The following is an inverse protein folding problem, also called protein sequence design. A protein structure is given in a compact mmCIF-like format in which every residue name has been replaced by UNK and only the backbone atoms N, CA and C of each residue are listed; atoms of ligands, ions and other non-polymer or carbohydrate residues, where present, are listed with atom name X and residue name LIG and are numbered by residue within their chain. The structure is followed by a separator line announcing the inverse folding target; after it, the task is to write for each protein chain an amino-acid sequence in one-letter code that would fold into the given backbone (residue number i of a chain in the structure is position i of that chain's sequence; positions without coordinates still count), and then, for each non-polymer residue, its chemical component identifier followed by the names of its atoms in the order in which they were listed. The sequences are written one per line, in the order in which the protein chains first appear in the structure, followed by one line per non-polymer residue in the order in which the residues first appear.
data_IF_270898341222
#
_entry.id   IF_270898341222
#
_cell.length_a   1.000
_cell.length_b   1.000
_cell.length_c   1.000
_cell.angle_alpha   90.00
_cell.angle_beta   90.00
_cell.angle_gamma   90.00
#
_symmetry.space_group_name_H-M   'P 1'
#
loop_
_entity.id
_entity.type
_entity.pdbx_description
1 polymer ?
#
# COMPACT_ATOMS: atom_id res chain seq x y z
N UNK A 1 -8.91 -18.75 18.28
CA UNK A 1 -8.07 -17.88 19.02
C UNK A 1 -7.89 -16.49 18.86
N UNK A 2 -7.96 -15.66 19.87
CA UNK A 2 -8.04 -14.24 19.24
C UNK A 2 -6.59 -14.01 19.84
N UNK A 3 -6.33 -13.20 18.29
CA UNK A 3 -4.78 -12.60 18.29
C UNK A 3 -5.08 -11.11 18.76
N UNK A 4 -4.42 -11.21 20.41
CA UNK A 4 -3.95 -9.99 21.35
C UNK A 4 -3.19 -9.07 20.17
N UNK A 5 -4.07 -8.20 19.94
CA UNK A 5 -3.21 -6.50 19.12
C UNK A 5 -2.44 -6.46 20.44
N UNK A 6 -1.01 -6.50 20.04
CA UNK A 6 0.02 -5.61 21.00
C UNK A 6 -0.22 -4.41 20.68
N UNK A 7 -1.11 -2.96 21.53
CA UNK A 7 -0.90 -1.55 21.32
C UNK A 7 0.33 -1.15 21.34
N UNK A 8 0.76 -0.57 20.21
CA UNK A 8 2.18 0.00 20.11
C UNK A 8 2.42 1.21 21.69
N UNK A 9 3.09 0.83 22.66
CA UNK A 9 3.22 1.91 23.70
C UNK A 9 3.76 3.41 23.29
N UNK A 10 3.89 3.65 22.14
CA UNK A 10 4.70 4.79 21.74
C UNK A 10 4.06 5.09 20.06
N UNK A 11 4.00 6.46 20.00
CA UNK A 11 3.47 6.70 18.30
C UNK A 11 4.37 6.49 17.14
N UNK A 12 4.17 6.10 16.48
CA UNK A 12 4.50 6.22 15.11
C UNK A 12 5.28 8.02 14.28
N UNK A 13 6.09 7.77 13.75
CA UNK A 13 6.52 8.89 13.31
C UNK A 13 5.41 9.87 12.45
N UNK A 14 4.73 8.97 11.53
CA UNK A 14 3.74 9.38 10.83
C UNK A 14 2.31 9.95 11.88
N UNK A 15 2.14 8.69 12.60
CA UNK A 15 1.31 9.49 13.86
C UNK A 15 1.44 10.60 14.83
N UNK A 16 2.66 10.85 14.67
CA UNK A 16 3.30 12.23 15.31
C UNK A 16 3.13 13.62 14.24
N UNK A 17 3.02 13.44 12.92
CA UNK A 17 3.58 14.03 12.00
C UNK A 17 1.78 14.98 11.79
N UNK A 18 1.50 13.75 11.55
CA UNK A 18 -0.79 14.09 11.67
C UNK A 18 -1.05 15.04 13.15
N UNK A 19 -0.33 14.10 14.34
CA UNK A 19 -0.55 14.84 15.17
C UNK A 19 -0.54 17.18 15.11
N UNK A 20 0.79 17.30 14.51
CA UNK A 20 1.03 18.14 14.40
C UNK A 20 0.40 19.21 13.89
N UNK A 21 -0.72 18.97 12.96
CA UNK A 21 -1.64 19.22 11.91
C UNK A 21 -2.73 19.70 12.88
N UNK A 22 -3.09 19.31 14.24
CA UNK A 22 -4.34 19.45 14.69
C UNK A 22 -4.24 20.87 14.92
N UNK A 23 -3.39 21.49 15.57
CA UNK A 23 -3.43 23.23 15.97
C UNK A 23 -3.82 24.19 14.61
N UNK A 24 -3.98 23.90 13.19
CA UNK A 24 -4.48 24.12 12.14
C UNK A 24 -5.62 23.44 12.02
N UNK A 25 -6.67 24.09 11.98
CA UNK A 25 -8.21 23.65 11.94
C UNK A 25 -8.33 23.06 10.78
N UNK A 26 -8.01 22.04 10.47
CA UNK A 26 -7.93 21.04 8.76
C UNK A 26 -9.47 21.36 8.45
N UNK A 27 -10.37 21.74 7.51
CA UNK A 27 -11.70 21.92 7.42
C UNK A 27 -11.76 19.89 6.37
N UNK A 28 -12.65 19.61 6.45
CA UNK A 28 -13.15 18.47 5.82
C UNK A 28 -12.34 18.27 4.14
N UNK A 29 -12.35 19.28 3.62
CA UNK A 29 -12.09 19.40 2.14
C UNK A 29 -10.34 19.24 2.18
N UNK A 30 -9.35 20.26 3.14
CA UNK A 30 -8.21 19.84 3.47
C UNK A 30 -7.79 18.40 3.73
N UNK A 31 -8.28 17.89 4.56
CA UNK A 31 -8.31 16.57 5.01
C UNK A 31 -8.52 15.41 3.86
N UNK A 32 -9.63 16.10 3.24
CA UNK A 32 -9.50 15.01 1.71
C UNK A 32 -8.42 15.24 1.07
N UNK A 33 -7.97 16.66 0.41
CA UNK A 33 -6.83 16.88 0.03
C UNK A 33 -5.23 16.11 0.64
N UNK A 34 -5.05 16.37 1.78
CA UNK A 34 -4.12 15.42 2.55
C UNK A 34 -4.40 13.83 2.27
N UNK A 35 -5.30 13.12 2.34
CA UNK A 35 -5.42 11.72 1.99
C UNK A 35 -5.19 11.62 0.56
N UNK A 36 -5.78 12.15 -0.40
CA UNK A 36 -5.06 12.05 -1.67
C UNK A 36 -3.83 12.00 -2.59
N UNK A 37 -3.40 13.35 -1.56
CA UNK A 37 -1.54 12.86 -1.61
C UNK A 37 -0.80 12.27 -0.98
N UNK A 38 -1.55 11.67 0.24
CA UNK A 38 -0.92 10.58 0.60
C UNK A 38 -1.26 9.08 -0.62
N UNK A 39 -2.39 8.92 -1.04
CA UNK A 39 -2.75 8.09 -2.07
C UNK A 39 -2.34 8.01 -2.72
N UNK A 40 -1.86 9.14 -3.75
CA UNK A 40 -0.85 9.66 -4.81
C UNK A 40 0.61 9.22 -4.69
N UNK A 41 1.10 9.33 -3.42
CA UNK A 41 1.95 8.70 -3.55
C UNK A 41 2.72 7.28 -3.18
N UNK A 42 1.72 6.40 -2.51
CA UNK A 42 1.70 5.11 -2.49
C UNK A 42 1.46 4.52 -3.46
N UNK A 43 0.54 5.24 -4.45
CA UNK A 43 0.72 4.52 -5.84
C UNK A 43 1.81 4.66 -6.67
N UNK A 44 2.21 6.01 -6.77
CA UNK A 44 3.68 5.88 -7.43
C UNK A 44 4.87 5.21 -7.07
N UNK A 45 4.88 4.89 -5.51
CA UNK A 45 5.79 4.24 -5.03
C UNK A 45 5.36 2.90 -5.45
N UNK A 46 4.37 1.96 -5.48
CA UNK A 46 3.86 0.88 -5.67
C UNK A 46 4.40 0.54 -7.19
N UNK A 47 4.26 1.10 -8.35
CA UNK A 47 4.13 1.41 -9.37
C UNK A 47 5.98 1.50 -9.59
N UNK A 48 6.67 2.01 -9.09
CA UNK A 48 8.33 2.38 -9.08
C UNK A 48 8.69 0.49 -8.42
N UNK A 49 8.27 0.08 -7.59
CA UNK A 49 8.61 -0.94 -6.75
C UNK A 49 8.35 -1.92 -7.84
N UNK A 50 7.31 -2.02 -8.66
CA UNK A 50 6.80 -3.22 -9.54
C UNK A 50 7.39 -3.34 -10.34
N UNK A 51 7.98 -1.96 -11.41
CA UNK A 51 9.05 -1.50 -12.28
C UNK A 51 10.62 -2.07 -12.73
N UNK A 52 10.88 -1.82 -10.78
CA UNK A 52 12.07 -1.88 -10.25
C UNK A 52 12.28 -3.89 -10.24
N UNK A 53 10.85 -4.45 -9.49
CA UNK A 53 10.88 -5.85 -9.38
C UNK A 53 10.70 -6.81 -10.93
N UNK A 54 10.16 -5.65 -12.12
CA UNK A 54 9.77 -6.49 -13.17
C UNK A 54 11.16 -6.48 -14.14
N UNK A 55 12.14 -5.61 -14.17
CA UNK A 55 13.42 -4.87 -14.84
C UNK A 55 14.34 -6.76 -13.97
N UNK A 56 14.29 -6.77 -12.64
CA UNK A 56 15.08 -7.02 -11.93
C UNK A 56 14.99 -8.54 -11.86
N UNK A 57 13.60 -8.71 -12.05
CA UNK A 57 13.43 -10.48 -12.42
C UNK A 57 13.48 -11.07 -13.78
N UNK A 58 13.90 -10.08 -14.82
CA UNK A 58 13.57 -10.15 -16.13
C UNK A 58 12.29 -10.79 -16.61
N UNK A 59 11.26 -10.31 -16.28
CA UNK A 59 10.01 -10.57 -16.83
C UNK A 59 9.94 -9.47 -17.87
N UNK A 60 8.91 -10.63 -18.54
CA UNK A 60 8.98 -10.34 -19.82
C UNK A 60 7.79 -11.33 -20.26
N UNK A 61 6.81 -11.11 -21.54
CA UNK A 61 6.20 -12.07 -22.29
C UNK A 61 6.17 -13.14 -22.36
N UNK A 62 7.15 -14.00 -21.59
CA UNK A 62 7.24 -15.21 -21.79
C UNK A 62 6.41 -15.26 -20.29
N UNK A 63 7.21 -14.50 -19.01
CA UNK A 63 6.10 -14.83 -17.76
C UNK A 63 4.89 -14.46 -17.65
N UNK A 64 4.56 -13.12 -18.56
CA UNK A 64 3.24 -13.21 -19.07
C UNK A 64 2.08 -14.26 -19.12
N UNK A 65 2.65 -14.91 -20.04
CA UNK A 65 1.86 -16.11 -20.58
C UNK A 65 1.83 -17.21 -20.34
N UNK A 66 3.08 -17.86 -19.05
CA UNK A 66 3.03 -18.20 -18.02
C UNK A 66 2.23 -18.54 -17.25
N UNK A 67 2.09 -17.05 -16.45
CA UNK A 67 0.90 -16.90 -15.29
C UNK A 67 -0.26 -16.90 -15.71
N UNK A 68 -0.68 -16.40 -17.22
CA UNK A 68 -2.12 -16.45 -17.91
C UNK A 68 -2.46 -18.11 -17.88
N UNK A 69 -1.35 -19.25 -17.83
CA UNK A 69 -1.69 -20.44 -17.83
C UNK A 69 -2.23 -20.75 -16.59
N UNK A 70 -1.14 -20.42 -15.90
CA UNK A 70 -1.37 -20.53 -14.17
C UNK A 70 -2.74 -20.69 -13.54
N UNK A 71 -3.19 -21.82 -13.45
CA UNK A 71 -4.32 -21.39 -12.58
C UNK A 71 -3.99 -21.08 -11.07
N UNK A 72 -3.75 -19.71 -10.33
CA UNK A 72 -3.91 -19.20 -9.05
C UNK A 72 -4.65 -19.00 -8.34
N UNK A 73 -5.88 -18.54 -9.38
CA UNK A 73 -6.98 -18.85 -8.09
C UNK A 73 -7.94 -20.09 -7.92
N UNK A 74 -7.88 -20.08 -6.54
CA UNK A 74 -7.92 -21.14 -5.72
C UNK A 74 -8.74 -22.31 -6.51
N UNK A 75 -8.01 -23.71 -6.51
CA UNK A 75 -9.04 -24.83 -6.70
C UNK A 75 -9.92 -24.31 -5.20
N UNK A 76 -11.20 -24.36 -6.05
CA UNK A 76 -12.53 -24.65 -5.03
C UNK A 76 -12.32 -25.94 -4.95
N UNK A 77 -11.32 -26.75 -3.48
CA UNK A 77 -11.91 -27.86 -3.18
C UNK A 77 -13.08 -28.26 -2.77
N UNK A 78 -13.67 -29.07 -3.03
CA UNK A 78 -15.61 -29.69 -3.09
C UNK A 78 -15.17 -29.92 -1.22
#
# INVERSE_FOLDING_TARGET
MATTQTIPTRLSNLQIELLKLYPYSVSEKELGDIRKILSDYFAKKIDSEMDELWEKNDWGDQTIESWKSEHIRSKSSK
#
